data_IF_208648375721
#
_entry.id   IF_208648375721
#
_cell.length_a   1.000
_cell.length_b   1.000
_cell.length_c   1.000
_cell.angle_alpha   90.00
_cell.angle_beta   90.00
_cell.angle_gamma   90.00
#
_symmetry.space_group_name_H-M   'P 1'
#
loop_
_entity.id
_entity.type
_entity.pdbx_description
1 polymer ?
#
# COMPACT_ATOMS: atom_id res chain seq x y z
N UNK A 1 2.00 -9.57 6.07
CA UNK A 1 2.88 -9.88 6.51
C UNK A 1 4.19 -9.34 6.34
N UNK A 2 4.38 -8.66 4.94
CA UNK A 2 5.27 -7.46 4.76
C UNK A 2 5.61 -6.44 5.87
N UNK A 3 4.14 -5.79 5.92
CA UNK A 3 4.23 -4.52 7.22
C UNK A 3 4.95 -5.05 8.59
N UNK A 4 4.30 -6.36 8.98
CA UNK A 4 5.05 -7.04 10.30
C UNK A 4 6.74 -6.91 10.35
N UNK A 5 7.19 -7.79 8.91
CA UNK A 5 8.79 -7.77 9.28
C UNK A 5 9.26 -6.20 8.75
N UNK A 6 9.04 -5.34 7.92
CA UNK A 6 9.41 -4.19 7.78
C UNK A 6 9.23 -3.19 8.98
N UNK A 7 8.20 -3.63 9.86
CA UNK A 7 7.97 -3.08 11.18
C UNK A 7 9.22 -3.03 12.01
N UNK A 8 9.41 -4.21 11.53
CA UNK A 8 10.97 -4.66 13.02
C UNK A 8 12.20 -4.46 12.64
N UNK A 9 12.33 -3.73 11.14
CA UNK A 9 13.42 -2.55 10.54
C UNK A 9 13.10 -1.53 10.91
N UNK A 10 12.05 -0.81 11.45
CA UNK A 10 12.07 0.56 11.51
C UNK A 10 11.89 0.96 10.12
N UNK A 11 11.33 0.57 9.11
CA UNK A 11 11.00 0.55 7.79
C UNK A 11 9.33 1.15 7.72
N UNK A 12 8.84 2.44 7.75
CA UNK A 12 7.63 2.79 7.22
C UNK A 12 7.06 2.30 5.88
N UNK A 13 5.95 2.20 5.76
CA UNK A 13 5.27 1.05 4.08
C UNK A 13 4.25 1.82 3.63
N UNK A 14 4.09 1.82 2.78
CA UNK A 14 2.62 2.48 2.05
C UNK A 14 1.85 0.97 1.15
N UNK A 15 0.83 1.00 2.13
CA UNK A 15 0.31 -0.88 1.47
C UNK A 15 -0.88 -0.66 0.84
N UNK A 16 -0.95 -1.18 -0.39
CA UNK A 16 -2.37 -0.93 -1.08
C UNK A 16 -2.92 -2.83 -0.49
N UNK A 17 -4.20 -3.07 0.03
CA UNK A 17 -5.07 -4.00 0.79
C UNK A 17 -5.91 -3.93 0.43
N UNK A 18 -6.68 -5.33 -0.32
CA UNK A 18 -8.21 -5.19 -0.68
C UNK A 18 -8.68 -5.91 0.22
N UNK A 19 -7.50 -6.36 1.75
CA UNK A 19 -8.63 -7.03 2.71
C UNK A 19 -9.32 -8.12 2.78
N UNK A 20 -8.85 -9.03 1.78
CA UNK A 20 -8.90 -10.77 1.91
C UNK A 20 -7.74 -11.18 3.43
N UNK A 21 -8.43 -11.40 3.72
CA UNK A 21 -7.26 -11.39 5.66
C UNK A 21 -7.21 -13.24 4.82
N UNK A 22 -5.61 -13.87 4.32
CA UNK A 22 -5.05 -14.16 4.54
C UNK A 22 -5.19 -14.93 5.89
N UNK A 23 -5.41 -16.01 6.54
CA UNK A 23 -5.65 -15.93 7.89
C UNK A 23 -4.40 -16.17 8.96
N UNK A 24 -3.31 -16.16 8.15
CA UNK A 24 -1.35 -15.95 8.29
C UNK A 24 -1.44 -14.87 9.25
N UNK A 25 -2.06 -13.77 9.43
CA UNK A 25 -1.68 -12.28 10.15
C UNK A 25 -2.69 -11.90 10.88
N UNK A 26 -3.29 -12.36 12.37
CA UNK A 26 -4.77 -11.65 12.85
C UNK A 26 -4.51 -10.52 13.59
N UNK A 27 -3.31 -10.10 13.49
CA UNK A 27 -2.74 -8.69 14.15
C UNK A 27 -1.87 -8.33 13.50
N UNK A 28 -1.10 -7.54 12.28
CA UNK A 28 0.27 -7.56 11.68
C UNK A 28 0.43 -5.90 12.81
N UNK A 29 1.60 -6.21 13.03
CA UNK A 29 2.39 -5.13 13.60
C UNK A 29 2.53 -4.10 12.24
N UNK A 30 1.58 -2.56 12.11
CA UNK A 30 2.24 -1.93 11.06
C UNK A 30 3.28 -0.62 11.98
N UNK A 31 4.29 -0.11 11.22
CA UNK A 31 4.77 0.79 11.97
C UNK A 31 4.10 2.52 11.93
N UNK A 32 4.54 2.75 12.72
CA UNK A 32 3.87 4.21 12.53
C UNK A 32 4.55 4.85 11.27
N UNK A 33 3.52 6.13 11.09
CA UNK A 33 4.42 6.55 9.73
C UNK A 33 3.82 5.56 8.31
N UNK A 34 3.52 4.75 8.86
CA UNK A 34 3.05 3.79 7.61
C UNK A 34 1.74 4.50 6.93
N UNK A 35 1.38 4.03 5.12
CA UNK A 35 0.11 4.73 5.18
C UNK A 35 -0.37 3.33 4.51
N UNK A 36 -1.90 2.90 5.09
CA UNK A 36 -2.66 1.89 4.64
C UNK A 36 -3.30 2.08 3.70
N UNK A 37 -3.52 2.01 2.21
CA UNK A 37 -4.80 2.39 1.16
C UNK A 37 -5.43 0.89 0.94
N UNK A 38 -6.49 1.12 1.66
CA UNK A 38 -7.51 0.21 1.53
C UNK A 38 -8.77 -0.31 0.09
N UNK A 39 -8.37 -0.94 -0.80
CA UNK A 39 -9.26 -1.04 -2.34
C UNK A 39 -10.11 -1.77 -1.95
N UNK A 40 -11.30 -2.26 -2.86
CA UNK A 40 -11.93 -2.90 -3.18
C UNK A 40 -11.28 -4.89 -3.19
N UNK A 41 -12.13 -5.85 -2.53
CA UNK A 41 -11.42 -7.16 -2.73
C UNK A 41 -11.16 -7.40 -4.26
N UNK A 42 -9.96 -8.07 -4.42
CA UNK A 42 -9.51 -8.22 -6.04
C UNK A 42 -8.79 -6.95 -6.64
N UNK A 43 -8.69 -5.88 -6.07
CA UNK A 43 -7.75 -4.70 -7.05
C UNK A 43 -6.80 -4.41 -6.20
N UNK A 44 -5.95 -4.74 -5.41
CA UNK A 44 -4.76 -4.35 -4.86
C UNK A 44 -3.65 -4.89 -6.03
N UNK A 45 -4.15 -5.98 -6.49
CA UNK A 45 -2.84 -6.27 -7.27
C UNK A 45 -3.53 -5.45 -8.66
N UNK A 46 -4.04 -5.15 -9.03
CA UNK A 46 -4.70 -4.35 -10.17
C UNK A 46 -3.94 -2.76 -9.81
N UNK A 47 -4.22 -1.69 -8.44
CA UNK A 47 -3.84 -1.37 -8.70
C UNK A 47 -2.25 -1.08 -7.93
N UNK A 48 -1.44 -1.69 -7.90
CA UNK A 48 -0.32 -2.48 -7.35
C UNK A 48 0.52 -2.46 -8.76
N UNK A 49 -0.13 -3.05 -10.11
CA UNK A 49 0.79 -3.18 -11.05
C UNK A 49 0.27 -1.72 -11.75
N UNK A 50 -1.06 -1.08 -12.14
CA UNK A 50 -0.92 0.45 -12.42
C UNK A 50 0.04 1.74 -11.87
N UNK A 51 0.13 1.31 -10.16
CA UNK A 51 1.14 2.20 -9.38
C UNK A 51 2.77 1.60 -9.90
N UNK A 52 3.39 0.26 -10.33
CA UNK A 52 4.66 0.43 -10.57
C UNK A 52 4.83 0.47 -12.51
N UNK A 53 3.48 0.81 -13.25
CA UNK A 53 3.75 0.71 -14.76
C UNK A 53 3.58 2.82 -14.85
N UNK A 54 2.93 3.37 -14.09
CA UNK A 54 2.36 4.59 -14.20
C UNK A 54 2.96 5.60 -13.15
N UNK A 55 3.63 5.29 -11.62
CA UNK A 55 4.55 6.38 -10.76
C UNK A 55 5.93 5.67 -10.90
N UNK A 56 6.27 4.26 -11.06
CA UNK A 56 7.66 3.63 -11.04
C UNK A 56 8.22 3.24 -12.36
N UNK A 57 7.63 3.36 -13.59
CA UNK A 57 7.61 3.68 -14.88
C UNK A 57 8.48 2.04 -15.23
N UNK A 58 7.62 1.17 -14.65
CA UNK A 58 7.89 -0.32 -14.46
C UNK A 58 9.62 -0.72 -13.54
N UNK A 59 10.42 0.07 -13.46
CA UNK A 59 11.69 0.71 -12.69
C UNK A 59 11.54 -0.46 -11.05
N UNK A 60 12.59 -0.87 -10.61
CA UNK A 60 12.08 -0.71 -8.87
C UNK A 60 12.13 0.11 -7.79
N UNK A 61 12.60 1.56 -8.37
CA UNK A 61 12.81 2.62 -7.35
C UNK A 61 11.88 4.14 -8.58
N UNK A 62 11.70 4.48 -7.34
CA UNK A 62 10.94 5.95 -7.95
C UNK A 62 11.92 7.10 -7.06
N UNK A 63 11.81 8.29 -7.57
CA UNK A 63 12.47 9.09 -6.79
C UNK A 63 11.12 10.08 -6.65
N UNK A 64 10.22 9.60 -5.69
CA UNK A 64 9.10 10.28 -5.43
C UNK A 64 9.00 10.25 -3.49
N UNK A 65 8.31 11.57 -2.82
CA UNK A 65 7.61 11.66 -1.09
C UNK A 65 6.97 10.22 -1.13
N UNK A 66 6.38 10.21 0.42
CA UNK A 66 5.76 9.30 0.88
C UNK A 66 4.03 10.01 0.73
N UNK A 67 4.17 10.50 0.93
CA UNK A 67 2.94 12.06 0.92
C UNK A 67 2.03 11.67 -0.70
N UNK A 68 3.02 12.16 -1.84
CA UNK A 68 2.93 12.03 -2.98
C UNK A 68 2.43 11.07 -3.60
N UNK A 69 3.15 9.80 -3.35
CA UNK A 69 3.25 8.79 -3.70
C UNK A 69 1.73 8.03 -2.81
N UNK A 70 1.33 8.29 -2.12
CA UNK A 70 0.09 7.82 -1.25
C UNK A 70 -1.19 8.61 -2.16
N UNK A 71 -1.07 10.10 -2.73
CA UNK A 71 -2.03 10.46 -3.42
C UNK A 71 -1.87 10.04 -4.88
N UNK A 72 -1.07 9.67 -5.17
CA UNK A 72 -0.87 9.10 -6.41
C UNK A 72 -1.51 7.57 -6.94
N UNK A 73 -1.33 6.78 -5.49
CA UNK A 73 -2.02 5.72 -5.31
C UNK A 73 -3.31 6.04 -5.43
N UNK A 74 -4.12 6.74 -4.30
CA UNK A 74 -5.39 7.11 -4.47
C UNK A 74 -6.04 7.36 -5.88
N UNK A 75 -5.84 8.07 -6.30
CA UNK A 75 -5.99 8.31 -7.36
C UNK A 75 -6.08 7.76 -8.39
N UNK A 76 -5.32 6.19 -8.33
CA UNK A 76 -4.81 4.80 -9.42
C UNK A 76 -6.18 4.20 -8.78
N UNK A 77 -6.60 4.46 -7.72
CA UNK A 77 -7.45 3.31 -7.11
C UNK A 77 -8.88 3.86 -7.28
N UNK A 78 -9.12 4.77 -7.90
CA UNK A 78 -10.19 5.51 -7.81
C UNK A 78 -11.63 5.35 -6.92
N UNK A 79 -12.49 4.89 -7.99
CA UNK A 79 -14.04 4.25 -7.15
C UNK A 79 -13.60 2.89 -6.40
N UNK A 80 -12.29 2.43 -6.31
CA UNK A 80 -12.12 1.18 -5.94
C UNK A 80 -11.39 1.68 -4.69
N UNK A 81 -11.43 2.54 -4.43
CA UNK A 81 -10.54 2.84 -3.06
C UNK A 81 -11.91 3.21 -1.48
N UNK A 82 -11.81 1.95 -0.69
CA UNK A 82 -12.31 2.45 0.35
C UNK A 82 -12.14 3.15 1.37
N UNK A 83 -10.63 3.51 1.84
CA UNK A 83 -10.10 4.25 2.94
C UNK A 83 -8.61 4.14 2.62
N UNK A 84 -8.60 5.37 3.51
CA UNK A 84 -6.54 5.32 3.94
C UNK A 84 -6.96 5.49 5.43
N UNK A 85 -5.88 4.61 5.83
CA UNK A 85 -5.63 4.32 7.19
C UNK A 85 -3.98 4.60 7.46
N UNK A 86 -4.06 5.25 8.88
CA UNK A 86 -3.03 5.35 9.12
C UNK A 86 -2.93 5.04 10.82
N UNK A 87 -1.90 4.07 10.91
CA UNK A 87 -1.22 3.02 12.13
C UNK A 87 -1.11 3.83 12.85
#
# INVERSE_FOLDING_TARGET
IAGDILARLGIPVIGIVDGDIDRLAQSPTIMPGSIIIRVQPGYDDIVGRRVRDEVFEGKERADINAHDLAERVKELAGEHLIREEHP
#
